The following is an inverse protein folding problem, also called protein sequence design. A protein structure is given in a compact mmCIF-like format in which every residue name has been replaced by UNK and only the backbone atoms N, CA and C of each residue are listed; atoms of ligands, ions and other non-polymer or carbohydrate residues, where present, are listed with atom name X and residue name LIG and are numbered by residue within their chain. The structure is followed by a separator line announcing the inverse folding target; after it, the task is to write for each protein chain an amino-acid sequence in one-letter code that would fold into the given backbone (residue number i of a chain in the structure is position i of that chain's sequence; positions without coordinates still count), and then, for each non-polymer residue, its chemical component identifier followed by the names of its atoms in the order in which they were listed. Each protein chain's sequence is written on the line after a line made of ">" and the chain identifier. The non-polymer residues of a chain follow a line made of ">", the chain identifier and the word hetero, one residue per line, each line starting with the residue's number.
data_IF_152742321700
#
_entry.id   IF_152742321700
#
_cell.length_a   1.000
_cell.length_b   1.000
_cell.length_c   1.000
_cell.angle_alpha   90.00
_cell.angle_beta   90.00
_cell.angle_gamma   90.00
#
_symmetry.space_group_name_H-M   'P 1'
#
loop_
_entity.id
_entity.type
_entity.pdbx_description
1 polymer ?
#
# COMPACT_ATOMS: atom_id res chain seq x y z
N UNK A 1 18.92 -12.69 7.83
CA UNK A 1 18.39 -12.97 9.64
C UNK A 1 18.43 -11.74 10.22
N UNK A 2 19.50 -11.10 9.25
CA UNK A 2 19.78 -9.18 9.91
C UNK A 2 18.32 -7.98 9.86
N UNK A 3 18.07 -8.06 8.48
CA UNK A 3 17.06 -7.70 7.68
C UNK A 3 15.49 -8.02 8.62
N UNK A 4 15.51 -9.16 8.67
CA UNK A 4 14.05 -9.50 9.64
C UNK A 4 14.26 -9.11 11.25
N UNK A 5 15.46 -9.04 11.92
CA UNK A 5 15.82 -8.52 13.13
C UNK A 5 15.62 -6.76 13.33
N UNK A 6 16.02 -6.23 12.31
CA UNK A 6 15.89 -4.88 12.17
C UNK A 6 14.54 -4.45 11.88
N UNK A 7 13.65 -5.05 11.13
CA UNK A 7 12.34 -4.99 11.03
C UNK A 7 11.23 -5.27 12.05
N UNK A 8 11.84 -6.08 12.84
CA UNK A 8 11.14 -6.17 14.20
C UNK A 8 11.51 -5.41 15.45
N UNK A 9 13.07 -5.23 15.30
CA UNK A 9 13.12 -3.65 16.25
C UNK A 9 12.34 -2.37 15.81
N UNK A 10 12.73 -1.79 14.60
CA UNK A 10 11.66 -1.17 13.97
C UNK A 10 9.89 -0.93 14.10
N UNK A 11 9.57 -1.93 13.73
CA UNK A 11 8.20 -2.07 13.99
C UNK A 11 7.58 -2.04 15.66
N UNK A 12 8.98 -2.69 16.65
CA UNK A 12 8.46 -2.71 18.04
C UNK A 12 8.70 -1.17 18.22
N UNK A 13 9.52 -0.82 17.68
CA UNK A 13 9.76 0.92 18.72
C UNK A 13 8.31 1.73 17.73
N UNK A 14 7.83 1.23 16.57
CA UNK A 14 6.35 1.59 16.12
C UNK A 14 5.20 1.78 17.31
N UNK A 15 5.32 0.68 17.52
CA UNK A 15 4.01 0.17 18.29
C UNK A 15 4.19 0.68 19.48
N UNK A 16 4.86 1.19 20.52
CA UNK A 16 5.25 1.32 21.62
C UNK A 16 4.77 2.73 21.77
N UNK A 17 5.04 3.83 20.88
CA UNK A 17 4.63 4.79 21.24
C UNK A 17 3.73 5.50 20.09
N UNK A 18 1.68 5.69 21.13
CA UNK A 18 1.11 6.60 20.22
C UNK A 18 1.63 7.53 19.29
N UNK A 19 2.38 8.34 19.36
CA UNK A 19 2.92 9.05 18.65
C UNK A 19 3.39 8.52 17.04
N UNK A 20 3.42 7.31 16.64
CA UNK A 20 3.81 7.14 15.39
C UNK A 20 2.06 6.64 14.41
N UNK A 21 1.45 6.74 15.10
CA UNK A 21 -0.27 6.57 14.27
C UNK A 21 -0.22 7.35 12.97
N UNK A 22 0.36 8.85 13.28
CA UNK A 22 0.22 9.46 12.22
C UNK A 22 0.68 9.57 11.36
N UNK A 23 2.16 8.61 11.28
CA UNK A 23 3.62 7.90 10.41
C UNK A 23 3.38 6.94 9.88
N UNK A 24 2.36 6.07 10.22
CA UNK A 24 1.66 4.70 9.85
C UNK A 24 0.58 5.36 8.93
N UNK A 25 -0.01 6.31 9.21
CA UNK A 25 -1.00 6.54 8.29
C UNK A 25 -0.37 7.13 7.08
N UNK A 26 0.83 7.70 7.41
CA UNK A 26 1.21 8.80 5.99
C UNK A 26 1.57 7.47 5.24
N UNK A 27 2.57 6.24 5.64
CA UNK A 27 2.95 5.53 4.80
C UNK A 27 2.57 4.52 4.44
N UNK A 28 0.98 4.52 4.85
CA UNK A 28 0.10 3.43 4.24
C UNK A 28 -0.68 4.37 2.60
N UNK A 29 -0.34 5.18 2.41
CA UNK A 29 -1.11 5.85 1.55
C UNK A 29 0.35 5.80 0.21
N UNK A 30 1.14 5.92 1.06
CA UNK A 30 2.67 6.25 -0.06
C UNK A 30 2.96 4.97 -0.79
N UNK A 31 2.62 3.62 0.09
CA UNK A 31 2.98 2.21 -0.32
C UNK A 31 2.64 1.64 -1.49
N UNK A 32 1.84 2.49 -2.02
CA UNK A 32 2.11 2.55 -3.66
C UNK A 32 2.89 2.95 -4.23
N UNK A 33 3.28 3.73 -4.47
CA UNK A 33 4.74 4.22 -5.14
C UNK A 33 6.09 3.87 -4.43
N UNK A 34 6.12 2.68 -3.69
CA UNK A 34 7.22 1.94 -3.55
C UNK A 34 8.53 1.78 -4.50
N UNK A 35 9.52 2.12 -4.74
CA UNK A 35 10.62 1.56 -5.59
C UNK A 35 10.74 0.06 -5.10
N UNK A 36 11.16 -0.83 -6.68
CA UNK A 36 11.39 -1.87 -6.17
C UNK A 36 12.44 -2.37 -4.66
N UNK A 37 13.58 -1.79 -4.37
CA UNK A 37 14.56 -1.78 -3.32
C UNK A 37 13.75 -2.07 -2.22
N UNK A 38 12.60 -1.17 -1.72
CA UNK A 38 11.61 -1.44 -0.90
C UNK A 38 10.76 -2.66 -0.64
N UNK A 39 10.48 -3.01 -1.83
CA UNK A 39 10.30 -4.79 -2.58
C UNK A 39 11.19 -5.64 -2.06
N UNK A 40 12.23 -5.90 -1.96
CA UNK A 40 12.98 -6.90 -2.46
C UNK A 40 13.44 -6.80 -0.91
N UNK A 41 13.14 -5.67 -0.08
CA UNK A 41 13.58 -5.75 1.27
C UNK A 41 12.34 -6.73 1.94
N UNK A 42 11.07 -6.44 1.52
CA UNK A 42 9.95 -6.78 2.04
C UNK A 42 9.75 -8.56 1.58
N UNK A 43 10.56 -9.14 0.50
CA UNK A 43 10.54 -10.46 0.13
C UNK A 43 11.77 -11.07 1.13
N UNK A 44 13.40 -10.68 0.90
CA UNK A 44 14.07 -10.96 1.80
C UNK A 44 13.89 -10.92 3.55
N UNK A 45 12.87 -9.70 3.71
CA UNK A 45 12.48 -9.61 5.39
C UNK A 45 11.45 -10.89 5.61
N UNK A 46 10.93 -11.64 4.29
CA UNK A 46 9.96 -12.80 4.13
C UNK A 46 8.87 -12.39 4.69
N UNK A 47 8.09 -11.38 4.36
CA UNK A 47 6.83 -11.17 4.60
C UNK A 47 6.02 -11.31 3.86
N UNK A 48 6.42 -11.82 2.41
CA UNK A 48 5.28 -12.46 1.77
C UNK A 48 6.80 -13.28 0.36
N UNK A 49 5.91 -14.01 -0.20
CA UNK A 49 7.10 -14.42 -1.49
C UNK A 49 6.22 -14.21 -2.50
N UNK A 50 7.17 -13.44 -3.79
CA UNK A 50 6.80 -13.35 -5.11
C UNK A 50 7.54 -14.76 -6.03
N UNK A 51 6.19 -14.70 -6.79
CA UNK A 51 6.50 -15.95 -8.00
C UNK A 51 5.41 -16.02 -9.38
N UNK A 52 6.29 -16.50 -10.24
CA UNK A 52 5.92 -16.08 -11.62
C UNK A 52 5.32 -17.92 -12.00
N UNK A 53 4.23 -18.03 -12.46
CA UNK A 53 3.78 -19.28 -13.74
C UNK A 53 3.94 -18.97 -14.90
N UNK A 54 4.70 -19.40 -15.47
CA UNK A 54 5.11 -19.62 -16.53
C UNK A 54 4.97 -20.81 -17.75
N UNK A 55 4.17 -20.31 -18.76
CA UNK A 55 3.67 -21.55 -19.58
C UNK A 55 4.47 -21.35 -20.63
N UNK A 56 4.16 -22.54 -21.40
CA UNK A 56 5.65 -22.52 -22.49
C UNK A 56 4.58 -21.79 -23.94
N UNK A 57 2.94 -22.24 -23.65
CA UNK A 57 2.05 -21.45 -24.63
C UNK A 57 1.74 -20.25 -24.44
N UNK A 58 2.16 -19.24 -25.57
CA UNK A 58 1.40 -18.12 -25.42
C UNK A 58 0.25 -17.64 -25.43
N UNK A 59 -0.29 -18.48 -26.03
CA UNK A 59 -2.29 -18.52 -25.71
C UNK A 59 -2.92 -20.20 -25.71
N UNK A 60 -2.94 -20.32 -24.06
CA UNK A 60 -3.81 -21.89 -24.53
C UNK A 60 -4.45 -22.06 -23.10
N UNK A 61 -5.71 -23.27 -23.31
CA UNK A 61 -6.59 -23.26 -22.33
C UNK A 61 -6.17 -23.83 -20.93
N UNK A 62 -4.32 -24.01 -21.13
CA UNK A 62 -4.19 -24.64 -19.93
C UNK A 62 -3.83 -23.33 -18.56
N UNK A 63 -3.53 -21.96 -19.51
CA UNK A 63 -3.68 -21.11 -18.18
C UNK A 63 -4.90 -20.78 -17.84
N UNK A 64 -5.92 -20.26 -19.26
CA UNK A 64 -7.29 -19.62 -18.94
C UNK A 64 -8.19 -20.83 -18.40
N UNK A 65 -7.70 -21.96 -18.81
CA UNK A 65 -9.08 -22.94 -18.46
C UNK A 65 -8.62 -23.95 -17.12
N UNK A 66 -7.39 -24.20 -16.63
CA UNK A 66 -6.62 -25.08 -15.37
C UNK A 66 -6.19 -23.89 -14.64
N UNK A 67 -5.32 -23.30 -14.79
CA UNK A 67 -4.34 -22.28 -13.77
C UNK A 67 -5.23 -21.57 -13.23
N UNK A 68 -5.78 -20.38 -14.06
CA UNK A 68 -6.80 -18.64 -13.65
C UNK A 68 -7.79 -19.29 -12.73
N UNK A 69 -8.41 -20.55 -12.95
CA UNK A 69 -9.35 -20.71 -12.03
C UNK A 69 -9.19 -21.27 -10.62
N UNK A 70 -7.59 -21.32 -10.49
CA UNK A 70 -7.21 -21.44 -9.27
C UNK A 70 -7.05 -20.37 -8.25
N UNK A 71 -6.84 -19.09 -9.03
CA UNK A 71 -6.55 -17.76 -8.82
C UNK A 71 -7.53 -17.13 -7.47
N UNK A 72 -7.54 -17.35 -6.75
CA UNK A 72 -8.73 -16.00 -5.56
C UNK A 72 -9.04 -14.96 -6.18
N UNK A 73 -7.78 -14.37 -7.02
CA UNK A 73 -8.16 -12.60 -7.37
C UNK A 73 -8.69 -12.83 -9.16
N UNK A 74 -7.90 -13.20 -9.44
CA UNK A 74 -8.56 -13.55 -10.99
C UNK A 74 -10.46 -13.48 -11.06
N UNK A 75 -10.43 -14.68 -9.77
CA UNK A 75 -12.32 -15.32 -9.61
C UNK A 75 -12.42 -14.40 -8.63
N UNK A 76 -11.84 -13.47 -7.78
CA UNK A 76 -13.12 -12.56 -6.77
C UNK A 76 -13.51 -13.26 -6.02
N UNK A 77 -12.52 -14.72 -5.50
CA UNK A 77 -12.90 -15.36 -4.53
C UNK A 77 -12.43 -14.61 -2.67
N UNK A 78 -13.60 -13.92 -2.22
CA UNK A 78 -12.55 -13.22 -1.17
C UNK A 78 -12.92 -14.08 0.04
N UNK A 79 -13.56 -14.99 0.14
CA UNK A 79 -13.63 -16.28 1.59
C UNK A 79 -14.20 -17.11 1.04
N UNK A 80 -13.54 -18.44 1.68
CA UNK A 80 -13.57 -19.88 1.92
C UNK A 80 -15.09 -19.85 2.24
N UNK A 81 -15.90 -19.10 2.60
CA UNK A 81 -17.18 -19.71 2.66
C UNK A 81 -17.63 -19.08 1.66
N UNK A 82 -17.81 -18.70 0.45
CA UNK A 82 -18.64 -18.22 -0.62
C UNK A 82 -19.42 -19.21 -1.79
N UNK A 83 -20.19 -19.49 -2.14
CA UNK A 83 -20.83 -20.78 -2.57
C UNK A 83 -20.19 -21.16 -3.68
N UNK A 84 -19.49 -20.06 -4.78
CA UNK A 84 -18.79 -20.44 -5.92
C UNK A 84 -17.37 -20.84 -5.83
N UNK A 85 -16.56 -20.82 -3.99
CA UNK A 85 -15.83 -21.37 -3.71
C UNK A 85 -15.89 -22.81 -3.63
N UNK A 86 -17.12 -22.84 -2.54
CA UNK A 86 -17.42 -24.61 -2.20
C UNK A 86 -18.17 -25.42 -3.32
N UNK A 87 -18.42 -24.86 -4.45
CA UNK A 87 -18.67 -25.35 -5.52
C UNK A 87 -17.76 -25.78 -6.58
N UNK A 88 -16.89 -25.18 -6.75
CA UNK A 88 -15.66 -25.27 -7.32
C UNK A 88 -14.42 -26.39 -6.58
N UNK A 89 -14.22 -26.07 -5.39
CA UNK A 89 -13.65 -26.99 -4.45
C UNK A 89 -14.44 -28.53 -4.42
N UNK A 90 -15.66 -28.52 -4.41
CA UNK A 90 -16.17 -29.91 -3.95
C UNK A 90 -16.33 -30.43 -5.72
N UNK A 91 -15.78 -29.42 -6.84
CA UNK A 91 -16.35 -30.20 -8.04
C UNK A 91 -14.99 -30.64 -8.58
N UNK A 92 -14.10 -30.06 -8.38
CA UNK A 92 -12.36 -30.81 -8.23
C UNK A 92 -11.68 -31.57 -7.26
N UNK A 93 -12.68 -31.53 -6.28
CA UNK A 93 -11.96 -31.89 -4.79
C UNK A 93 -10.17 -31.15 -4.73
N UNK A 94 -10.44 -29.69 -4.20
CA UNK A 94 -9.18 -29.20 -4.34
C UNK A 94 -9.56 -28.10 -3.17
N UNK A 95 -8.42 -27.64 -2.44
CA UNK A 95 -8.59 -26.49 -1.57
C UNK A 95 -7.94 -25.20 -1.85
N UNK A 96 -8.77 -24.05 -2.28
CA UNK A 96 -7.94 -22.87 -2.77
C UNK A 96 -7.87 -22.04 -1.39
N UNK A 97 -7.90 -22.23 -0.30
CA UNK A 97 -7.64 -21.38 1.32
C UNK A 97 -6.89 -22.65 1.85
N UNK A 98 -6.19 -22.07 3.20
CA UNK A 98 -5.37 -22.84 4.26
C UNK A 98 -6.65 -22.88 5.16
N UNK A 99 -6.66 -24.19 6.07
CA UNK A 99 -7.58 -24.09 7.57
C UNK A 99 -7.66 -22.97 8.29
N UNK A 100 -6.72 -21.59 7.61
CA UNK A 100 -6.18 -20.41 8.57
C UNK A 100 -7.52 -19.26 7.64
N UNK A 101 -8.03 -20.21 6.95
CA UNK A 101 -8.60 -19.05 5.57
C UNK A 101 -7.68 -17.96 4.96
N UNK A 102 -6.57 -18.33 5.07
CA UNK A 102 -5.09 -17.90 3.74
C UNK A 102 -5.44 -18.54 2.38
N UNK A 103 -5.25 -17.63 1.50
CA UNK A 103 -5.58 -17.51 0.03
C UNK A 103 -4.43 -18.40 -0.15
N UNK A 104 -4.26 -20.14 -0.71
CA UNK A 104 -2.86 -20.59 -1.07
C UNK A 104 -2.97 -20.00 -2.62
N UNK A 105 -3.91 -19.77 -3.45
CA UNK A 105 -3.07 -19.42 -4.72
C UNK A 105 -4.13 -17.88 -5.15
N UNK A 106 -2.73 -16.80 -5.01
CA UNK A 106 -3.16 -15.60 -5.36
C UNK A 106 -2.44 -14.92 -6.20
N UNK A 107 -3.01 -14.74 -7.25
CA UNK A 107 -2.11 -14.45 -8.75
C UNK A 107 -2.76 -13.79 -9.60
N UNK A 108 -2.51 -12.85 -10.76
CA UNK A 108 -2.90 -12.10 -11.50
C UNK A 108 -2.05 -12.13 -12.84
N UNK A 109 -3.45 -11.71 -13.65
CA UNK A 109 -2.42 -12.00 -15.29
C UNK A 109 -1.10 -10.69 -14.94
N UNK A 110 -0.68 -11.14 -15.73
CA UNK A 110 0.88 -10.36 -16.24
C UNK A 110 0.73 -10.04 -17.40
N UNK A 111 1.77 -11.36 -18.53
CA UNK A 111 1.18 -11.21 -20.07
C UNK A 111 0.20 -12.45 -20.50
N UNK A 112 0.25 -12.65 -21.46
CA UNK A 112 -0.47 -14.18 -22.35
C UNK A 112 0.48 -14.92 -21.37
N UNK A 113 1.27 -15.47 -21.56
CA UNK A 113 2.15 -16.50 -21.31
C UNK A 113 2.33 -16.68 -19.87
N UNK A 114 2.56 -15.31 -18.94
CA UNK A 114 3.09 -15.12 -17.61
C UNK A 114 1.66 -14.98 -16.33
N UNK A 115 1.28 -15.26 -15.37
CA UNK A 115 1.00 -14.98 -14.15
C UNK A 115 1.79 -14.93 -13.07
N UNK A 116 2.08 -13.57 -12.45
CA UNK A 116 2.38 -13.09 -11.40
C UNK A 116 1.80 -13.26 -10.16
N UNK A 117 2.12 -13.85 -8.71
CA UNK A 117 1.17 -14.37 -7.74
C UNK A 117 2.47 -13.48 -6.39
N UNK A 118 1.74 -13.72 -5.41
CA UNK A 118 2.13 -13.47 -3.81
C UNK A 118 1.56 -15.05 -3.57
N UNK A 119 2.62 -15.34 -2.84
CA UNK A 119 2.35 -16.36 -1.59
C UNK A 119 2.88 -15.80 0.51
N UNK A 120 1.53 -16.25 0.61
CA UNK A 120 1.68 -15.55 2.27
C UNK A 120 2.99 -16.57 2.81
N UNK A 121 3.36 -15.63 3.90
CA UNK A 121 4.78 -15.99 4.64
C UNK A 121 4.42 -17.20 5.43
N UNK A 122 3.35 -17.56 5.92
CA UNK A 122 3.32 -19.23 6.24
C UNK A 122 3.07 -20.27 5.71
N UNK A 123 3.30 -20.15 4.49
CA UNK A 123 2.94 -21.27 3.15
C UNK A 123 4.22 -21.46 2.49
N UNK A 124 5.02 -22.63 2.67
CA UNK A 124 6.43 -22.63 1.96
C UNK A 124 6.17 -22.78 0.39
N UNK A 125 7.41 -21.84 0.29
CA UNK A 125 7.02 -22.21 -1.58
C UNK A 125 7.27 -23.75 -1.98
N UNK A 126 7.96 -24.44 -1.64
CA UNK A 126 7.70 -25.92 -2.13
C UNK A 126 6.75 -26.81 -1.87
N UNK A 127 5.71 -26.12 -0.82
CA UNK A 127 4.78 -27.08 -0.49
C UNK A 127 3.72 -26.20 -1.60
N UNK A 128 3.86 -24.98 -1.58
CA UNK A 128 3.20 -24.43 -2.61
C UNK A 128 3.08 -25.01 -4.12
N UNK A 129 4.54 -25.34 -4.61
CA UNK A 129 4.92 -25.71 -6.02
C UNK A 129 4.23 -27.32 -5.65
N UNK A 130 4.66 -27.99 -5.00
CA UNK A 130 3.93 -29.49 -4.74
C UNK A 130 1.90 -29.43 -4.82
N UNK A 131 1.49 -28.71 -3.91
CA UNK A 131 0.15 -28.31 -4.44
C UNK A 131 -0.38 -27.97 -5.14
N UNK A 132 -0.28 -26.58 -6.30
CA UNK A 132 -0.37 -25.98 -6.99
C UNK A 132 -0.55 -27.14 -8.49
N UNK A 133 0.75 -28.13 -8.60
CA UNK A 133 1.06 -29.45 -9.40
C UNK A 133 0.24 -30.23 -9.19
N UNK A 134 -0.54 -30.92 -7.85
CA UNK A 134 -1.41 -31.50 -7.97
C UNK A 134 -2.47 -31.19 -8.55
N UNK A 135 -3.03 -30.32 -7.32
CA UNK A 135 -4.67 -29.54 -8.00
C UNK A 135 -4.64 -28.91 -9.21
N UNK A 136 -3.49 -28.68 -10.37
CA UNK A 136 -3.69 -28.27 -12.08
C UNK A 136 -4.07 -29.81 -12.29
N UNK A 137 -3.12 -31.25 -11.65
CA UNK A 137 -3.68 -32.46 -12.58
C UNK A 137 -5.17 -33.04 -12.14
N UNK A 138 -5.76 -32.68 -10.84
CA UNK A 138 -6.90 -32.85 -10.87
C UNK A 138 -7.85 -32.57 -11.75
N UNK A 139 -7.78 -30.76 -11.92
CA UNK A 139 -8.57 -29.63 -12.75
C UNK A 139 -8.42 -30.52 -14.45
N UNK A 140 -7.25 -30.83 -14.51
CA UNK A 140 -6.53 -31.13 -15.80
C UNK A 140 -7.56 -32.73 -16.30
N UNK A 141 -7.38 -33.61 -15.15
CA UNK A 141 -8.12 -34.90 -15.02
C UNK A 141 -9.39 -34.70 -15.42
N UNK A 142 -10.13 -33.57 -15.02
CA UNK A 142 -11.68 -33.92 -14.73
C UNK A 142 -12.26 -33.18 -16.66
N UNK A 143 -11.16 -31.99 -17.02
CA UNK A 143 -11.34 -31.53 -18.19
C UNK A 143 -11.23 -32.51 -19.34
N UNK A 144 -9.90 -33.93 -19.40
CA UNK A 144 -9.83 -34.10 -20.16
C UNK A 144 -10.75 -34.61 -21.19
N UNK A 145 -11.50 -35.12 -21.07
CA UNK A 145 -12.51 -35.47 -21.99
C UNK A 145 -12.82 -34.61 -23.68
N UNK A 146 -12.72 -33.11 -23.64
CA UNK A 146 -13.30 -32.09 -24.66
C UNK A 146 -12.37 -31.30 -25.23
N UNK A 147 -10.83 -31.68 -25.03
CA UNK A 147 -9.69 -31.36 -26.11
C UNK A 147 -8.60 -31.73 -26.40
N UNK A 148 -7.86 -30.85 -27.40
CA UNK A 148 -6.64 -31.79 -27.56
C UNK A 148 -5.58 -30.55 -26.16
N UNK A 149 -5.35 -31.30 -25.74
CA UNK A 149 -4.83 -30.62 -24.84
C UNK A 149 -3.26 -30.68 -25.62
N UNK A 150 -2.74 -29.81 -25.52
CA UNK A 150 -0.99 -30.32 -26.59
C UNK A 150 -0.50 -30.32 -25.39
N UNK A 151 1.20 -30.12 -25.62
CA UNK A 151 2.24 -30.61 -24.95
C UNK A 151 2.69 -29.28 -24.44
N UNK A 152 1.54 -28.58 -23.16
CA UNK A 152 1.95 -28.03 -22.81
C UNK A 152 2.12 -27.75 -21.23
N UNK A 153 3.40 -27.20 -20.71
CA UNK A 153 4.07 -27.72 -19.66
C UNK A 153 3.86 -26.09 -18.77
N UNK A 154 3.91 -25.91 -17.56
CA UNK A 154 4.03 -25.04 -16.68
C UNK A 154 5.26 -25.10 -15.73
N UNK A 155 6.01 -24.14 -15.34
CA UNK A 155 6.61 -23.89 -14.53
C UNK A 155 6.69 -22.84 -13.33
N UNK A 156 6.62 -23.03 -12.24
CA UNK A 156 6.42 -22.31 -10.58
C UNK A 156 8.14 -21.60 -10.33
N UNK A 157 8.17 -20.25 -10.41
CA UNK A 157 9.24 -20.12 -10.30
C UNK A 157 9.49 -19.11 -8.90
N UNK A 158 10.30 -18.88 -7.98
CA UNK A 158 10.43 -18.53 -7.21
C UNK A 158 10.77 -16.54 -7.54
N UNK A 159 10.56 -15.56 -7.55
CA UNK A 159 11.34 -14.31 -7.93
C UNK A 159 11.43 -13.86 -6.42
N UNK A 160 12.66 -12.52 -6.40
CA UNK A 160 13.21 -11.65 -5.88
C UNK A 160 13.56 -10.60 -7.20
N UNK A 161 12.47 -9.45 -7.09
CA UNK A 161 12.69 -8.35 -8.06
C UNK A 161 13.70 -7.13 -7.38
N UNK A 162 14.77 -7.72 -7.64
CA UNK A 162 15.80 -6.78 -7.06
C UNK A 162 16.67 -5.37 -8.77
N UNK A 163 16.55 -4.15 -8.24
CA UNK A 163 16.85 -3.33 -9.53
C UNK A 163 18.41 -4.07 -10.30
N UNK A 164 18.78 -5.23 -9.95
CA UNK A 164 20.10 -5.50 -10.89
C UNK A 164 19.65 -7.26 -11.72
N UNK A 165 18.34 -7.63 -11.23
CA UNK A 165 18.01 -8.69 -11.82
C UNK A 165 17.14 -8.30 -13.18
N UNK A 166 16.86 -6.93 -13.56
CA UNK A 166 16.15 -6.69 -15.01
C UNK A 166 17.06 -6.63 -15.87
N UNK A 167 18.63 -6.72 -15.51
CA UNK A 167 19.51 -6.33 -16.74
C UNK A 167 20.09 -4.97 -17.12
N UNK A 168 20.58 -4.28 -17.17
CA UNK A 168 20.94 -3.37 -17.68
C UNK A 168 21.58 -3.07 -19.18
N UNK A 169 20.45 -3.51 -20.29
CA UNK A 169 20.79 -3.13 -21.62
C UNK A 169 21.15 -1.68 -22.11
N UNK A 170 21.99 -1.08 -22.33
CA UNK A 170 22.85 -0.12 -22.69
C UNK A 170 22.68 0.87 -22.89
N UNK A 171 20.96 1.21 -23.07
CA UNK A 171 20.35 2.26 -23.38
C UNK A 171 18.46 2.43 -22.47
N UNK A 172 18.72 2.92 -21.67
CA UNK A 172 17.69 3.13 -20.57
C UNK A 172 17.25 4.76 -20.20
N UNK A 173 16.75 5.20 -21.13
CA UNK A 173 14.83 6.10 -20.67
C UNK A 173 13.96 5.08 -20.47
N UNK A 174 13.55 4.17 -20.58
CA UNK A 174 12.94 3.30 -20.79
C UNK A 174 12.70 2.14 -19.94
N UNK A 175 13.65 1.79 -19.68
CA UNK A 175 13.59 0.48 -18.14
C UNK A 175 13.17 1.21 -16.55
N UNK A 176 13.73 2.85 -17.06
CA UNK A 176 13.20 3.44 -15.72
C UNK A 176 11.77 3.02 -15.01
N UNK A 177 10.74 3.63 -16.76
CA UNK A 177 9.47 3.74 -16.52
C UNK A 177 8.93 1.69 -16.10
N UNK A 178 9.92 0.72 -17.04
CA UNK A 178 9.03 -0.60 -16.92
C UNK A 178 9.60 -1.26 -15.26
N UNK A 179 10.84 -0.26 -14.43
CA UNK A 179 10.82 -0.78 -13.20
C UNK A 179 9.86 -0.11 -12.14
N UNK A 180 9.36 1.00 -12.69
CA UNK A 180 7.88 1.28 -11.64
C UNK A 180 6.66 0.62 -12.13
N UNK A 181 6.63 0.37 -13.31
CA UNK A 181 5.81 -0.83 -13.63
C UNK A 181 5.36 -1.92 -13.00
N UNK A 182 6.78 -2.45 -12.54
CA UNK A 182 6.39 -3.65 -12.15
C UNK A 182 6.73 -3.55 -10.70
N UNK A 183 7.70 -2.89 -9.96
CA UNK A 183 6.84 -2.47 -8.39
C UNK A 183 5.37 -2.11 -8.00
N UNK A 184 4.87 -1.12 -9.19
CA UNK A 184 3.55 -1.16 -8.87
C UNK A 184 2.68 -2.13 -8.84
N UNK A 185 2.78 -3.21 -9.90
CA UNK A 185 2.46 -4.12 -10.16
C UNK A 185 2.53 -4.97 -8.70
N UNK A 186 3.31 -5.41 -8.17
CA UNK A 186 4.03 -6.14 -7.32
C UNK A 186 3.15 -5.42 -5.93
N UNK A 187 3.23 -3.65 -5.32
CA UNK A 187 3.16 -2.85 -4.28
C UNK A 187 1.65 -3.53 -4.33
N UNK A 188 0.78 -3.26 -5.53
CA UNK A 188 -0.76 -3.63 -5.53
C UNK A 188 -0.89 -4.89 -4.76
N UNK A 189 -0.92 -5.57 -5.26
CA UNK A 189 -0.98 -7.28 -4.94
C UNK A 189 -0.15 -7.62 -3.68
N UNK A 190 0.84 -6.98 -3.13
CA UNK A 190 1.38 -7.41 -1.76
C UNK A 190 0.59 -6.54 -0.56
N UNK A 191 -0.02 -5.57 -1.12
CA UNK A 191 -0.23 -4.69 0.04
C UNK A 191 -1.47 -5.82 1.15
N UNK A 192 -1.92 -6.91 0.51
CA UNK A 192 -2.63 -7.26 1.64
C UNK A 192 -1.92 -8.66 2.37
N UNK A 193 -0.74 -8.45 2.60
CA UNK A 193 0.46 -9.75 3.16
C UNK A 193 1.00 -8.94 4.04
N UNK A 194 1.30 -7.43 4.05
CA UNK A 194 1.70 -6.64 5.39
C UNK A 194 0.67 -5.97 5.95
N UNK A 195 1.31 -6.05 6.98
CA UNK A 195 0.04 -4.82 7.57
C UNK A 195 0.67 -3.52 7.79
N UNK A 196 0.27 -2.43 8.35
CA UNK A 196 0.44 -1.62 8.10
C UNK A 196 2.20 -0.59 8.93
N UNK A 197 2.47 -1.44 9.91
CA UNK A 197 3.67 -1.53 10.67
C UNK A 197 5.10 -2.15 9.80
N UNK A 198 4.75 -2.86 9.04
CA UNK A 198 5.95 -3.41 7.94
C UNK A 198 5.60 -2.66 7.24
N UNK A 199 4.63 -1.99 6.43
CA UNK A 199 4.80 -1.57 5.57
C UNK A 199 5.69 0.16 6.02
N UNK A 200 5.36 0.40 7.11
CA UNK A 200 6.04 1.51 7.85
C UNK A 200 7.74 1.20 7.57
N UNK A 201 8.05 0.27 8.31
CA UNK A 201 9.47 0.06 8.74
C UNK A 201 9.81 -0.45 7.15
N UNK A 202 9.50 -0.89 6.83
CA UNK A 202 10.41 -1.26 5.33
C UNK A 202 10.49 0.10 4.37
N UNK A 203 9.35 1.18 5.07
CA UNK A 203 9.77 2.37 4.47
C UNK A 203 10.69 3.18 4.67
N UNK A 204 10.76 3.26 6.47
CA UNK A 204 12.02 3.79 7.17
C UNK A 204 13.32 2.94 6.70
N UNK A 205 13.25 2.06 6.46
CA UNK A 205 14.47 1.39 5.69
C UNK A 205 14.99 1.27 4.46
N UNK A 206 13.93 2.16 3.48
CA UNK A 206 14.22 2.61 2.59
C UNK A 206 14.53 4.04 2.11
N UNK A 207 15.92 3.97 2.18
CA UNK A 207 16.76 5.27 2.31
C UNK A 207 16.70 6.35 0.87
N UNK A 208 15.72 5.95 0.10
CA UNK A 208 15.09 6.50 -1.05
C UNK A 208 14.24 7.21 -1.04
N UNK A 209 12.72 6.93 -0.51
CA UNK A 209 11.74 7.33 -0.32
C UNK A 209 11.62 8.57 0.87
N UNK A 210 12.03 9.55 -0.30
CA UNK A 210 11.77 10.83 0.89
C UNK A 210 9.97 10.97 1.33
N UNK A 211 10.61 10.64 2.69
CA UNK A 211 8.87 10.94 3.02
C UNK A 211 7.93 12.72 3.17
N UNK A 212 9.34 13.31 3.03
CA UNK A 212 9.17 14.33 3.47
C UNK A 212 8.09 15.00 1.94
N UNK A 213 8.50 15.01 0.93
CA UNK A 213 7.99 14.81 -0.20
C UNK A 213 6.72 14.14 -0.46
N UNK A 214 6.30 13.30 -0.02
CA UNK A 214 5.14 12.38 0.40
C UNK A 214 4.17 13.57 0.88
N UNK A 215 4.58 13.79 2.72
CA UNK A 215 3.61 14.95 2.88
C UNK A 215 3.31 16.12 2.21
N UNK A 216 4.77 16.61 1.63
CA UNK A 216 4.00 17.91 0.79
C UNK A 216 2.84 17.43 -0.50
N UNK A 217 3.05 16.23 -0.88
CA UNK A 217 1.44 15.79 -1.95
C UNK A 217 0.15 16.01 -1.56
N UNK A 218 0.31 15.98 0.22
CA UNK A 218 -0.87 15.98 1.08
C UNK A 218 -2.02 16.97 1.07
N UNK A 219 -3.16 17.04 0.61
CA UNK A 219 -3.91 17.52 0.87
C UNK A 219 -4.63 18.04 2.28
N UNK A 220 -5.33 18.72 2.45
CA UNK A 220 -5.51 19.43 4.14
C UNK A 220 -6.59 18.31 4.88
N UNK A 221 -7.43 17.76 3.97
CA UNK A 221 -8.42 16.87 3.80
C UNK A 221 -7.35 15.83 4.28
N UNK A 222 -6.67 15.30 4.22
CA UNK A 222 -5.67 14.03 4.17
C UNK A 222 -4.65 14.21 5.78
N UNK A 223 -4.30 15.39 5.86
CA UNK A 223 -3.41 15.99 7.08
C UNK A 223 -4.49 15.69 8.04
N UNK A 224 -5.55 16.36 8.36
CA UNK A 224 -6.32 16.51 9.34
C UNK A 224 -7.39 14.89 9.48
N UNK A 225 -7.21 14.05 8.31
CA UNK A 225 -7.60 12.45 8.57
C UNK A 225 -6.79 11.40 9.47
N UNK A 226 -5.40 12.32 9.21
CA UNK A 226 -4.36 11.62 10.02
C UNK A 226 -4.88 11.88 11.75
N UNK A 227 -5.44 12.80 12.32
CA UNK A 227 -6.03 12.73 13.74
C UNK A 227 -7.71 12.84 13.56
N UNK A 228 -8.36 12.99 12.95
CA UNK A 228 -9.93 13.14 12.86
C UNK A 228 -10.41 12.05 12.17
N UNK A 229 -11.13 11.19 11.80
CA UNK A 229 -11.93 10.34 11.23
C UNK A 229 -13.09 11.25 10.58
N UNK A 230 -14.06 12.16 11.55
CA UNK A 230 -14.78 12.61 10.80
C UNK A 230 -15.33 14.16 10.45
N UNK A 231 -14.96 14.46 8.92
CA UNK A 231 -14.65 15.33 8.62
C UNK A 231 -16.30 15.61 8.14
N UNK A 232 -17.36 14.75 8.11
CA UNK A 232 -18.55 15.44 7.88
C UNK A 232 -18.08 16.11 6.52
N UNK A 233 -19.24 16.91 5.95
CA UNK A 233 -19.58 17.30 4.55
C UNK A 233 -18.78 18.05 4.37
N UNK A 234 -17.41 18.86 5.02
CA UNK A 234 -16.28 19.56 4.64
C UNK A 234 -15.28 18.56 3.88
N UNK A 235 -15.81 17.63 3.34
CA UNK A 235 -14.42 16.64 2.78
C UNK A 235 -13.96 17.54 1.37
N UNK A 236 -15.24 17.76 0.40
CA UNK A 236 -14.64 19.07 -0.71
C UNK A 236 -13.74 20.06 -0.25
N UNK A 237 -14.25 20.87 0.63
CA UNK A 237 -13.17 21.98 0.99
C UNK A 237 -11.75 21.84 1.31
N UNK A 238 -11.92 20.19 2.70
CA UNK A 238 -10.71 20.54 2.73
C UNK A 238 -9.42 20.01 1.62
N UNK A 239 -10.03 19.32 0.34
CA UNK A 239 -9.57 18.70 -0.64
C UNK A 239 -8.88 19.74 -1.40
N UNK A 240 -9.40 21.17 -1.50
CA UNK A 240 -8.88 22.46 -2.08
C UNK A 240 -7.31 22.60 -2.12
N UNK A 241 -7.02 22.49 -3.36
CA UNK A 241 -5.67 23.21 -3.38
C UNK A 241 -5.51 24.40 -2.95
N UNK A 242 -6.92 25.40 -3.23
CA UNK A 242 -7.02 27.01 -3.34
C UNK A 242 -6.47 26.89 -1.19
N UNK A 243 -7.23 26.00 -0.03
CA UNK A 243 -7.25 26.08 0.89
C UNK A 243 -5.48 25.95 1.11
N UNK A 244 -4.84 24.74 0.86
CA UNK A 244 -3.78 24.51 1.10
C UNK A 244 -2.86 25.89 0.62
N UNK A 245 -2.91 26.56 -0.52
CA UNK A 245 -2.51 27.37 -0.78
C UNK A 245 -2.55 28.62 0.02
N UNK A 246 -3.66 28.80 0.25
CA UNK A 246 -3.65 29.77 1.61
C UNK A 246 -2.79 29.52 2.78
N UNK A 247 -2.98 28.71 3.15
CA UNK A 247 -2.32 28.23 4.86
C UNK A 247 -1.08 28.38 4.04
N UNK A 248 -0.33 27.81 3.15
CA UNK A 248 1.29 28.06 3.24
C UNK A 248 1.57 29.49 3.20
N UNK A 249 0.49 30.15 2.39
CA UNK A 249 0.97 32.04 2.36
C UNK A 249 0.95 32.20 3.29
N UNK A 250 -0.13 32.13 4.44
CA UNK A 250 -0.05 32.79 5.46
C UNK A 250 1.06 32.54 6.68
N UNK A 251 0.90 31.36 6.83
CA UNK A 251 2.32 31.03 7.34
C UNK A 251 3.91 31.14 6.75
N UNK A 252 4.17 31.56 5.68
CA UNK A 252 5.28 32.19 4.83
C UNK A 252 5.30 33.45 5.20
N UNK A 253 4.19 34.48 5.16
CA UNK A 253 4.15 35.54 5.54
C UNK A 253 4.54 36.16 6.34
N UNK A 254 3.70 35.66 7.74
CA UNK A 254 3.60 36.11 9.17
C UNK A 254 5.13 34.97 9.90
N UNK A 255 5.55 34.35 9.24
CA UNK A 255 6.13 33.12 10.36
C UNK A 255 7.80 32.81 9.49
N UNK A 256 7.99 32.99 8.08
CA UNK A 256 8.79 32.64 7.49
C UNK A 256 9.02 30.97 6.77
N UNK A 257 7.73 30.57 7.12
CA UNK A 257 7.24 29.10 7.07
C UNK A 257 7.12 28.08 5.67
N UNK A 258 7.73 27.79 5.19
CA UNK A 258 7.84 27.42 4.20
C UNK A 258 6.91 26.03 3.71
N UNK A 259 7.08 25.04 4.82
CA UNK A 259 6.55 23.53 4.41
C UNK A 259 5.88 23.25 5.66
N UNK A 260 4.92 22.57 5.90
CA UNK A 260 4.50 21.51 7.42
C UNK A 260 5.13 21.19 7.39
N UNK A 261 6.31 20.91 7.11
CA UNK A 261 7.84 20.32 8.09
C UNK A 261 8.11 21.25 9.03
N UNK A 262 8.73 22.14 8.61
CA UNK A 262 9.09 23.61 9.22
C UNK A 262 7.59 24.42 10.39
N UNK A 263 6.88 23.57 9.97
CA UNK A 263 5.50 24.24 11.16
C UNK A 263 5.65 23.71 11.85
N UNK A 264 5.75 22.11 12.24
CA UNK A 264 5.84 20.89 12.90
C UNK A 264 7.06 20.82 13.92
N UNK A 265 8.03 22.05 13.57
CA UNK A 265 9.46 21.98 14.32
C UNK A 265 9.32 22.79 15.26
N UNK A 266 8.23 23.77 14.86
CA UNK A 266 8.10 25.07 15.39
C UNK A 266 7.27 25.39 16.54
N UNK A 267 6.20 24.10 16.28
CA UNK A 267 5.25 23.80 17.39
C UNK A 267 5.51 22.63 18.52
N UNK A 268 6.02 22.31 17.63
CA UNK A 268 6.61 20.97 18.59
C UNK A 268 7.29 21.78 20.44
N UNK A 269 8.02 22.56 20.08
CA UNK A 269 8.78 23.10 21.34
C UNK A 269 8.19 24.44 21.97
N UNK A 270 6.98 25.01 21.66
CA UNK A 270 6.25 26.30 21.54
C UNK A 270 4.94 26.02 21.62
N UNK A 271 4.52 25.87 23.05
CA UNK A 271 2.81 26.24 23.43
C UNK A 271 2.52 27.43 22.92
N UNK A 272 3.15 28.57 22.98
CA UNK A 272 2.39 29.83 22.76
C UNK A 272 2.63 29.98 21.41
N UNK A 273 3.46 30.06 20.85
CA UNK A 273 3.44 29.81 19.06
C UNK A 273 2.58 28.95 19.03
N UNK A 274 2.01 27.67 19.31
CA UNK A 274 1.13 26.61 18.82
C UNK A 274 -0.35 27.36 19.25
N UNK A 275 -0.68 27.91 19.64
CA UNK A 275 -1.88 28.69 20.26
C UNK A 275 -1.68 29.87 19.10
N UNK A 276 -0.85 30.70 18.84
CA UNK A 276 -0.92 31.84 18.09
C UNK A 276 -1.45 31.32 16.60
N UNK A 277 -0.37 30.54 15.97
CA UNK A 277 -0.79 29.67 14.79
C UNK A 277 -2.36 29.23 14.52
N UNK A 278 -2.80 28.33 15.92
CA UNK A 278 -3.97 28.47 15.40
C UNK A 278 -5.34 29.37 15.45
N UNK A 279 -4.64 30.06 16.00
CA UNK A 279 -5.69 31.30 15.68
C UNK A 279 -5.90 32.33 14.37
N UNK A 280 -4.20 32.07 13.68
CA UNK A 280 -4.25 32.64 12.33
C UNK A 280 -5.35 31.62 11.39
N UNK A 281 -4.51 30.62 11.38
CA UNK A 281 -4.87 29.18 10.38
C UNK A 281 -6.26 29.23 10.69
N UNK A 282 -7.09 29.64 11.99
CA UNK A 282 -9.00 29.63 11.77
C UNK A 282 -8.89 30.30 11.29
N UNK A 283 -8.31 31.65 10.75
CA UNK A 283 -9.21 32.98 10.32
C UNK A 283 -8.40 32.64 8.67
N UNK A 284 -7.86 32.28 8.19
CA UNK A 284 -7.54 31.61 6.59
C UNK A 284 -8.75 30.14 6.69
N UNK A 285 -8.92 29.37 7.50
CA UNK A 285 -10.21 28.85 7.61
C UNK A 285 -11.34 29.43 7.51
N UNK A 286 -11.69 30.20 7.93
CA UNK A 286 -12.69 31.19 8.03
C UNK A 286 -13.08 31.91 6.48
N UNK A 287 -12.39 32.26 6.00
CA UNK A 287 -12.24 32.75 4.84
C UNK A 287 -11.96 32.29 3.52
N UNK A 288 -11.62 30.99 3.68
CA UNK A 288 -11.82 30.02 2.40
C UNK A 288 -12.88 29.12 2.35
N UNK A 289 -13.72 28.77 3.54
CA UNK A 289 -14.92 28.70 3.90
C UNK A 289 -15.90 29.45 3.86
N UNK A 290 -16.97 29.41 2.72
CA UNK A 290 -18.26 30.54 2.22
C UNK A 290 -19.25 30.05 4.00
N UNK A 291 -18.67 30.97 4.77
CA UNK A 291 -20.13 30.25 5.80
C UNK A 291 -21.32 30.81 5.69
N UNK A 292 -22.66 29.78 4.92
CA UNK A 292 -23.56 31.00 5.06
C UNK A 292 -23.98 31.36 6.22
N UNK A 293 -24.89 32.01 6.54
CA UNK A 293 -25.72 33.20 8.03
C UNK A 293 -25.69 31.66 8.99
N UNK A 294 -26.88 30.82 8.67
CA UNK A 294 -27.55 29.53 9.03
C UNK A 294 -26.31 28.42 9.96
N UNK A 295 -26.21 28.24 11.58
CA UNK A 295 -25.24 27.85 12.19
C UNK A 295 -23.71 27.93 12.14
N UNK A 296 -23.30 29.43 12.08
CA UNK A 296 -21.80 29.99 12.06
C UNK A 296 -21.53 29.49 13.17
N UNK A 297 -21.67 29.34 14.29
CA UNK A 297 -21.02 29.15 15.74
C UNK A 297 -20.52 27.20 15.23
N UNK A 298 -21.19 26.47 14.73
CA UNK A 298 -21.29 24.76 14.84
C UNK A 298 -20.09 24.84 13.68
N UNK A 299 -20.47 25.19 12.52
CA UNK A 299 -19.60 25.55 11.06
C UNK A 299 -17.67 26.05 11.81
N UNK A 300 -18.14 27.27 12.37
CA UNK A 300 -16.85 27.64 12.90
C UNK A 300 -15.46 26.26 14.51
N UNK A 301 -16.39 26.36 15.10
CA UNK A 301 -16.46 25.21 15.83
C UNK A 301 -15.53 23.75 15.25
N UNK A 302 -15.92 23.18 14.26
CA UNK A 302 -15.66 22.50 13.46
C UNK A 302 -14.76 22.95 12.35
N UNK A 303 -14.59 23.89 12.16
CA UNK A 303 -12.80 24.39 11.55
C UNK A 303 -11.95 24.77 12.53
N UNK A 304 -12.57 25.32 14.14
CA UNK A 304 -11.53 25.18 15.08
C UNK A 304 -10.81 23.47 15.10
N UNK A 305 -11.72 22.40 14.98
CA UNK A 305 -11.21 21.15 15.41
C UNK A 305 -10.23 20.74 13.80
N UNK A 306 -10.83 21.29 12.78
CA UNK A 306 -9.91 21.02 11.92
C UNK A 306 -8.59 21.69 11.91
N UNK A 307 -8.21 22.90 12.35
CA UNK A 307 -6.94 23.01 12.90
C UNK A 307 -5.80 22.73 13.96
N UNK A 308 -6.52 22.53 15.12
CA UNK A 308 -6.34 21.55 16.01
C UNK A 308 -5.31 20.39 15.32
N UNK A 309 -6.37 19.76 14.80
CA UNK A 309 -6.03 18.25 13.49
C UNK A 309 -5.00 18.64 12.73
N UNK A 310 -4.77 19.65 12.16
CA UNK A 310 -3.66 19.63 11.13
C UNK A 310 -2.85 19.87 12.01
N UNK A 311 -2.72 21.18 12.89
CA UNK A 311 -1.29 21.33 13.78
C UNK A 311 -1.40 20.41 14.66
N UNK A 312 -1.81 19.24 15.30
CA UNK A 312 -1.34 17.97 15.88
C UNK A 312 -0.86 17.50 15.09
N UNK A 313 -1.25 17.10 13.57
CA UNK A 313 -0.47 16.17 12.49
C UNK A 313 0.95 16.82 12.26
N UNK A 314 0.79 17.55 11.83
CA UNK A 314 2.32 18.39 11.59
C UNK A 314 3.30 18.36 12.50
N UNK A 315 3.00 18.34 13.96
CA UNK A 315 3.65 17.84 15.20
C UNK A 315 3.97 16.67 15.34
N UNK A 316 3.16 15.44 14.70
CA UNK A 316 3.67 14.21 15.13
C UNK A 316 4.58 13.69 13.52
N UNK A 317 4.44 14.42 12.40
CA UNK A 317 4.87 14.60 11.46
C UNK A 317 6.71 15.13 11.73
N UNK A 318 6.79 16.03 12.65
CA UNK A 318 8.16 16.85 12.93
C UNK A 318 8.90 15.66 13.50
N UNK A 319 8.18 14.95 14.29
CA UNK A 319 9.23 13.43 14.84
C UNK A 319 9.78 12.11 13.94
N UNK A 320 8.94 12.80 12.86
CA UNK A 320 9.67 12.07 11.60
C UNK A 320 10.91 12.19 10.89
N UNK A 321 11.46 13.55 11.15
CA UNK A 321 12.50 14.52 10.41
C UNK A 321 13.52 14.37 11.74
N UNK A 322 13.55 13.50 12.54
CA UNK A 322 14.47 13.50 13.95
C UNK A 322 14.47 12.00 13.71
N UNK A 323 14.38 11.13 12.58
CA UNK A 323 14.81 9.46 12.70
C UNK A 323 15.80 9.32 11.63
#
# INVERSE_FOLDING_TARGET
>A
MLLKSMLEDITSKLQVEKKYETYIGVVKKSFENVNINTLDKAIDANLFTTYLILSSSYKGPLLTEIIDPLSCRINQYNSPDSPNVKDFESKYKISLFTQEGIKKYDFAKYSDSTRFGILHRDISFVDFVNGIKEDVNRIFNEKKSDKKWENVGFSVIRITPSKYSFGAMDDISDAQVKDMSISKFIARMAMGYTNDLEKTALTVLDKNVNLFKVIEQYSIFELVTLKMSDVGSYGKFLKQDKLKKAILFKLLDLYGIESFKDLGYLVKDDESFKKEIQQNLLEVFKSEYIIDSENTLVKTKKLELFVIALIGAAEDLALIYDI
#
